data_IF_170171985507
#
_entry.id   IF_170171985507
#
_cell.length_a   1.000
_cell.length_b   1.000
_cell.length_c   1.000
_cell.angle_alpha   90.00
_cell.angle_beta   90.00
_cell.angle_gamma   90.00
#
_symmetry.space_group_name_H-M   'P 1'
#
loop_
_entity.id
_entity.type
_entity.pdbx_description
1 polymer ?
#
# COMPACT_ATOMS: atom_id res chain seq x y z
N UNK A 1 -20.69 -0.43 22.95
CA UNK A 1 -19.70 -0.26 22.68
C UNK A 1 -19.68 0.72 21.70
N UNK A 2 -19.02 1.43 21.55
CA UNK A 2 -19.25 2.56 19.80
C UNK A 2 -19.00 1.46 18.78
N UNK A 3 -19.40 1.80 17.91
CA UNK A 3 -19.19 1.44 16.58
C UNK A 3 -18.37 2.72 15.59
N UNK A 4 -16.89 1.61 15.52
CA UNK A 4 -15.99 2.52 14.75
C UNK A 4 -16.35 1.89 13.33
N UNK A 5 -16.01 3.54 12.65
CA UNK A 5 -16.20 4.19 11.72
C UNK A 5 -15.42 2.95 10.60
N UNK A 6 -15.96 2.59 9.58
CA UNK A 6 -15.13 1.52 8.31
C UNK A 6 -14.12 3.17 8.25
N UNK A 7 -12.75 2.26 7.71
CA UNK A 7 -12.01 3.21 7.54
C UNK A 7 -11.60 2.61 6.08
N UNK A 8 -11.44 3.80 5.17
CA UNK A 8 -11.67 3.68 3.80
C UNK A 8 -10.67 4.51 3.54
N UNK A 9 -9.44 3.71 2.70
CA UNK A 9 -9.02 4.88 1.56
C UNK A 9 -8.91 4.96 0.10
N UNK A 10 -8.55 5.51 -1.17
CA UNK A 10 -8.73 4.71 -2.19
C UNK A 10 -7.18 4.70 -2.33
N UNK A 11 -6.78 4.15 -3.25
CA UNK A 11 -5.52 4.32 -3.94
C UNK A 11 -5.54 4.48 -5.06
N UNK A 12 -4.63 5.81 -5.67
CA UNK A 12 -4.17 6.43 -6.92
C UNK A 12 -2.94 5.65 -7.39
N UNK A 13 -3.29 5.08 -8.97
CA UNK A 13 -2.14 4.38 -9.31
C UNK A 13 -1.28 5.58 -10.12
N UNK A 14 -0.04 6.16 -9.86
CA UNK A 14 0.69 6.33 -10.29
C UNK A 14 2.08 5.95 -10.72
N UNK A 15 2.25 5.45 -12.18
CA UNK A 15 2.72 5.01 -12.76
C UNK A 15 4.34 5.85 -13.23
N UNK A 16 5.30 5.56 -13.37
CA UNK A 16 6.56 6.39 -13.49
C UNK A 16 7.38 5.18 -14.49
N UNK A 17 7.09 5.59 -15.39
CA UNK A 17 8.03 4.77 -16.29
C UNK A 17 9.31 5.71 -16.73
N UNK A 18 10.41 5.01 -16.19
CA UNK A 18 12.02 6.07 -16.32
C UNK A 18 12.25 4.75 -17.57
N UNK A 19 11.79 4.07 -17.78
CA UNK A 19 12.64 3.21 -18.90
C UNK A 19 12.03 2.97 -19.87
N UNK A 20 12.99 2.55 -21.08
CA UNK A 20 12.11 2.04 -22.16
C UNK A 20 11.39 0.66 -22.70
N UNK A 21 9.98 0.16 -22.89
CA UNK A 21 9.50 -0.84 -22.19
C UNK A 21 8.85 -0.68 -21.40
N UNK A 22 7.81 -2.19 -20.79
CA UNK A 22 6.91 -1.79 -20.21
C UNK A 22 7.23 -2.36 -18.95
N UNK A 23 7.44 -2.11 -17.98
CA UNK A 23 6.46 -2.48 -16.50
C UNK A 23 5.10 -1.83 -16.62
N UNK A 24 4.53 -2.97 -15.67
CA UNK A 24 2.86 -2.92 -15.44
C UNK A 24 2.80 -3.32 -14.09
N UNK A 25 1.98 -2.50 -13.29
CA UNK A 25 1.17 -2.59 -12.02
C UNK A 25 0.15 -3.05 -12.31
N UNK A 26 -0.33 -4.15 -11.90
CA UNK A 26 -1.70 -5.11 -12.79
C UNK A 26 -2.51 -5.12 -10.97
N UNK A 27 -4.15 -5.24 -10.98
CA UNK A 27 -5.03 -4.91 -9.95
C UNK A 27 -4.54 -4.81 -8.80
N UNK A 28 -3.40 -3.47 -8.84
CA UNK A 28 -2.99 -2.78 -7.39
C UNK A 28 -4.83 -1.87 -6.74
N UNK A 29 -4.44 -2.50 -5.40
CA UNK A 29 -6.25 -2.47 -4.84
C UNK A 29 -6.94 -0.80 -5.13
N UNK A 30 -7.89 -1.18 -5.99
CA UNK A 30 -8.40 0.58 -5.76
C UNK A 30 -9.19 1.01 -4.71
N UNK A 31 -9.11 -0.05 -3.42
CA UNK A 31 -9.79 0.27 -2.34
C UNK A 31 -9.38 -0.66 -1.31
N UNK A 32 -8.87 -0.03 -0.44
CA UNK A 32 -8.10 -0.92 1.24
C UNK A 32 -9.46 -0.24 2.54
N UNK A 33 -10.00 -0.79 2.69
CA UNK A 33 -10.71 -1.15 3.99
C UNK A 33 -10.32 -1.74 5.32
N UNK A 34 -10.70 -1.00 6.18
CA UNK A 34 -10.01 -1.86 7.57
C UNK A 34 -11.41 -1.66 8.68
N UNK A 35 -11.12 -3.05 8.98
CA UNK A 35 -12.28 -3.52 10.13
C UNK A 35 -12.01 -2.90 11.58
N UNK A 36 -13.00 -2.86 12.53
CA UNK A 36 -12.63 -3.21 13.60
C UNK A 36 -11.65 -3.51 13.90
N UNK A 37 -10.83 -3.21 15.50
CA UNK A 37 -9.26 -4.04 16.40
C UNK A 37 -10.16 -5.23 16.12
N UNK A 38 -9.95 -6.20 16.64
CA UNK A 38 -9.92 -7.63 17.66
C UNK A 38 -9.68 -6.66 19.10
N UNK A 39 -9.78 -6.94 19.98
CA UNK A 39 -9.92 -6.84 21.31
C UNK A 39 -8.16 -6.65 21.85
N UNK A 40 -7.44 -5.80 21.72
CA UNK A 40 -6.35 -5.73 21.89
C UNK A 40 -5.30 -5.34 20.90
N UNK A 41 -5.82 -5.33 19.86
CA UNK A 41 -4.80 -5.19 18.63
C UNK A 41 -4.93 -3.60 18.35
N UNK A 42 -3.30 -3.03 18.70
CA UNK A 42 -3.24 -1.77 17.81
C UNK A 42 -3.25 -1.96 16.47
N UNK A 43 -3.26 -2.59 15.68
CA UNK A 43 -3.56 -2.76 14.18
C UNK A 43 -4.54 -3.70 13.48
N UNK A 44 -5.25 -2.70 12.65
CA UNK A 44 -6.88 -3.21 12.45
C UNK A 44 -6.49 -3.70 11.39
N UNK A 45 -7.06 -5.13 10.88
CA UNK A 45 -7.12 -6.13 9.88
C UNK A 45 -7.93 -5.35 8.89
N UNK A 46 -7.59 -5.64 7.53
CA UNK A 46 -8.12 -5.26 6.55
C UNK A 46 -9.74 -6.08 6.40
N UNK A 47 -10.54 -5.72 5.65
CA UNK A 47 -11.98 -6.06 4.74
C UNK A 47 -11.44 -7.02 4.27
N UNK A 48 -10.60 -6.55 3.19
CA UNK A 48 -9.98 -7.86 2.25
C UNK A 48 -8.71 -8.39 2.84
N UNK A 49 -8.78 -9.54 3.38
CA UNK A 49 -7.56 -10.30 4.60
C UNK A 49 -6.41 -10.89 3.34
N UNK A 50 -6.61 -10.81 2.02
CA UNK A 50 -5.84 -11.29 1.27
C UNK A 50 -5.90 -10.16 -0.22
N UNK A 51 -4.65 -9.80 -0.51
CA UNK A 51 -4.59 -8.71 -1.37
C UNK A 51 -3.49 -9.19 -2.35
N UNK A 52 -3.86 -9.58 -3.51
CA UNK A 52 -2.74 -9.95 -4.71
C UNK A 52 -2.91 -8.96 -5.76
N UNK A 53 -1.39 -8.34 -6.18
CA UNK A 53 -1.58 -7.61 -7.25
C UNK A 53 -0.15 -8.24 -8.10
N UNK A 54 0.09 -7.65 -9.11
CA UNK A 54 1.38 -8.58 -10.06
C UNK A 54 1.74 -7.20 -10.79
N UNK A 55 3.27 -7.59 -11.06
CA UNK A 55 4.02 -6.72 -11.94
C UNK A 55 4.52 -7.40 -13.21
N UNK A 56 4.02 -6.94 -14.38
CA UNK A 56 4.33 -7.65 -15.58
C UNK A 56 5.36 -6.49 -16.29
N UNK A 57 6.22 -7.38 -16.19
CA UNK A 57 7.73 -7.00 -16.81
C UNK A 57 8.20 -7.84 -18.56
N UNK A 58 7.75 -6.82 -19.28
CA UNK A 58 8.11 -6.73 -20.85
C UNK A 58 9.18 -6.33 -21.99
N UNK A 59 10.22 -5.85 -21.14
CA UNK A 59 11.11 -4.86 -21.29
C UNK A 59 12.26 -5.85 -21.89
N UNK A 60 12.33 -5.37 -23.52
CA UNK A 60 13.87 -6.21 -23.89
C UNK A 60 15.05 -6.35 -23.23
N UNK A 61 15.87 -5.13 -22.52
CA UNK A 61 16.39 -5.24 -21.64
C UNK A 61 15.84 -4.77 -19.99
N UNK A 62 16.38 -5.68 -19.43
CA UNK A 62 16.17 -5.68 -18.15
C UNK A 62 16.74 -5.47 -17.18
N UNK A 63 16.93 -4.68 -16.32
CA UNK A 63 17.23 -4.17 -14.84
C UNK A 63 16.21 -4.62 -13.68
N UNK A 64 16.38 -4.54 -12.12
CA UNK A 64 15.90 -4.74 -11.12
C UNK A 64 14.89 -3.53 -11.43
N UNK A 65 13.52 -4.06 -10.57
CA UNK A 65 12.64 -2.75 -10.57
C UNK A 65 11.64 -2.65 -9.06
N UNK A 66 11.39 -1.79 -8.89
CA UNK A 66 11.41 -1.33 -7.47
C UNK A 66 9.79 -0.95 -8.01
N UNK A 67 8.53 -1.27 -6.58
CA UNK A 67 7.63 -0.71 -6.44
C UNK A 67 7.49 -0.28 -5.31
N UNK A 68 7.32 1.20 -5.32
CA UNK A 68 6.98 2.27 -4.35
C UNK A 68 5.77 2.17 -3.99
N UNK A 69 5.32 2.82 -2.38
CA UNK A 69 3.88 3.36 -1.99
C UNK A 69 3.99 4.70 -1.14
N UNK A 70 3.38 5.88 -1.69
CA UNK A 70 3.41 7.33 -0.63
C UNK A 70 1.95 7.54 -0.49
N UNK A 71 1.91 8.36 0.21
CA UNK A 71 0.75 9.66 0.52
C UNK A 71 0.55 10.88 0.58
N UNK A 72 0.43 11.47 0.06
CA UNK A 72 -0.12 12.91 -0.20
C UNK A 72 -0.13 13.72 1.54
N UNK A 73 -1.09 13.66 2.14
CA UNK A 73 -1.52 13.65 3.18
C UNK A 73 -1.69 12.35 3.86
N UNK A 74 -1.87 12.65 5.41
CA UNK A 74 -2.05 11.41 6.18
C UNK A 74 -4.31 11.85 6.21
N UNK A 75 -4.56 10.05 6.86
CA UNK A 75 -6.17 10.09 6.86
C UNK A 75 -6.51 10.94 7.12
N UNK A 76 -7.46 11.43 6.95
CA UNK A 76 -8.28 12.53 7.37
C UNK A 76 -9.78 12.26 7.92
N UNK A 77 -10.72 13.07 7.96
CA UNK A 77 -12.08 13.20 8.17
C UNK A 77 -12.41 13.96 7.25
N UNK A 78 -13.68 14.39 7.04
CA UNK A 78 -14.25 15.51 6.58
C UNK A 78 -13.81 17.21 7.34
N UNK A 79 -13.91 16.52 8.55
CA UNK A 79 -14.13 17.76 9.85
C UNK A 79 -12.81 17.75 10.37
N UNK A 80 -11.86 17.57 9.51
CA UNK A 80 -10.00 17.87 9.26
C UNK A 80 -9.48 17.05 10.73
N UNK A 81 -10.33 15.67 11.09
CA UNK A 81 -9.69 15.18 12.43
C UNK A 81 -8.30 14.34 11.67
N UNK A 82 -7.13 14.21 12.10
CA UNK A 82 -6.39 13.35 11.21
C UNK A 82 -5.26 12.85 12.57
N UNK A 83 -5.02 11.49 11.30
CA UNK A 83 -4.45 10.39 11.94
C UNK A 83 -2.62 10.61 11.32
N UNK A 84 -1.61 11.14 11.65
CA UNK A 84 -1.05 10.95 11.17
C UNK A 84 0.54 9.93 11.91
N UNK A 85 0.98 8.71 10.92
CA UNK A 85 1.77 8.14 11.15
C UNK A 85 0.94 6.42 11.39
N UNK A 86 -0.89 6.43 11.15
CA UNK A 86 -1.38 5.58 11.15
C UNK A 86 -1.46 4.70 9.63
N UNK A 87 -0.94 4.72 9.11
CA UNK A 87 -0.54 3.83 7.82
C UNK A 87 0.66 3.00 7.64
N UNK A 88 0.89 2.01 7.70
CA UNK A 88 1.87 0.86 8.26
C UNK A 88 2.07 0.03 6.99
N UNK A 89 3.38 -0.72 6.47
CA UNK A 89 3.84 -1.39 5.65
C UNK A 89 4.06 -2.18 6.11
N UNK A 90 3.77 -3.49 6.30
CA UNK A 90 4.75 -4.96 7.25
C UNK A 90 4.77 -5.89 6.14
N UNK A 91 6.27 -5.61 5.85
CA UNK A 91 6.98 -6.93 4.54
C UNK A 91 6.89 -8.14 5.39
N UNK A 92 7.02 -9.12 4.34
CA UNK A 92 6.98 -10.20 4.38
C UNK A 92 8.32 -10.61 5.65
N UNK A 93 9.20 -10.33 5.60
CA UNK A 93 10.35 -10.35 7.19
C UNK A 93 9.86 -10.25 7.99
N UNK A 94 8.39 -9.38 8.26
CA UNK A 94 7.91 -8.61 9.77
C UNK A 94 8.77 -7.36 9.73
N UNK A 95 9.47 -6.58 8.96
CA UNK A 95 9.68 -5.21 9.01
C UNK A 95 8.76 -4.42 9.12
N UNK A 96 8.66 -3.41 9.83
CA UNK A 96 7.47 -2.17 9.64
C UNK A 96 7.82 -0.86 9.22
N UNK A 97 7.22 -0.36 8.51
CA UNK A 97 7.63 1.15 7.52
C UNK A 97 6.68 2.16 7.86
N UNK A 98 6.59 3.24 7.88
CA UNK A 98 5.42 4.04 7.81
C UNK A 98 5.04 5.05 6.90
N UNK A 99 3.95 4.88 6.04
CA UNK A 99 3.27 5.25 4.90
C UNK A 99 3.31 6.92 4.77
N UNK A 100 4.12 7.74 4.40
CA UNK A 100 4.08 8.84 4.71
C UNK A 100 4.49 9.49 3.20
N UNK A 101 4.78 10.79 3.33
CA UNK A 101 4.95 11.88 1.65
C UNK A 101 6.16 11.15 1.45
N UNK A 102 7.24 10.88 1.55
CA UNK A 102 8.15 9.80 1.06
C UNK A 102 8.09 8.54 0.83
N UNK A 103 8.49 8.29 -0.36
CA UNK A 103 8.16 6.97 -0.82
C UNK A 103 8.86 5.25 -0.24
N UNK A 104 7.93 4.57 -0.18
CA UNK A 104 8.51 3.56 0.63
C UNK A 104 8.39 2.07 0.03
N UNK A 105 9.40 1.37 -0.09
CA UNK A 105 9.52 0.00 -0.74
C UNK A 105 8.86 -0.57 -0.19
N UNK A 106 8.10 -1.02 -0.73
CA UNK A 106 7.14 -2.16 -1.34
C UNK A 106 7.53 -3.34 -1.44
N UNK A 107 7.94 -3.90 -3.20
CA UNK A 107 8.78 -4.73 -3.19
C UNK A 107 10.00 -4.39 -3.98
N UNK A 108 10.78 -5.52 -4.24
CA UNK A 108 11.78 -5.30 -5.77
C UNK A 108 11.95 -6.52 -6.30
N UNK A 109 11.97 -6.30 -7.63
CA UNK A 109 12.13 -7.12 -8.89
C UNK A 109 12.87 -7.45 -9.29
N UNK A 110 12.99 -8.88 -9.58
CA UNK A 110 14.63 -9.14 -10.50
C UNK A 110 14.40 -8.76 -12.03
N UNK A 111 15.75 -8.87 -12.28
CA UNK A 111 15.26 -8.68 -14.00
C UNK A 111 14.89 -9.52 -14.41
N UNK A 112 14.39 -9.59 -16.09
CA UNK A 112 13.72 -10.86 -16.53
C UNK A 112 14.98 -11.41 -17.16
N UNK A 113 14.55 -12.65 -18.12
CA UNK A 113 15.42 -13.47 -18.78
C UNK A 113 15.80 -12.79 -20.31
N UNK A 114 14.87 -11.84 -20.66
CA UNK A 114 14.61 -11.42 -22.30
C UNK A 114 13.28 -12.18 -22.31
N UNK A 115 12.62 -12.71 -21.44
CA UNK A 115 10.80 -12.93 -21.83
C UNK A 115 10.12 -12.04 -20.52
N UNK A 116 8.94 -12.00 -21.08
CA UNK A 116 8.14 -11.08 -20.90
C UNK A 116 7.72 -12.37 -19.32
N UNK A 117 7.95 -11.83 -18.24
CA UNK A 117 8.22 -12.10 -16.53
C UNK A 117 6.53 -11.15 -15.83
N UNK A 118 6.03 -12.03 -15.23
CA UNK A 118 4.99 -12.21 -14.60
C UNK A 118 5.26 -12.08 -12.71
N UNK A 119 5.19 -11.38 -11.76
CA UNK A 119 5.86 -11.33 -10.86
C UNK A 119 4.66 -10.97 -9.87
N UNK A 120 4.08 -12.05 -9.28
CA UNK A 120 2.81 -11.93 -8.03
C UNK A 120 3.33 -10.98 -6.74
N UNK A 121 2.55 -10.41 -6.62
CA UNK A 121 2.95 -9.90 -4.95
C UNK A 121 1.68 -10.01 -4.21
N UNK A 122 1.85 -10.47 -3.06
CA UNK A 122 0.61 -11.16 -2.25
C UNK A 122 0.71 -10.95 -1.01
N UNK A 123 -0.09 -10.10 -0.37
CA UNK A 123 -0.29 -9.76 1.14
C UNK A 123 -1.37 -10.55 1.51
N UNK A 124 -0.86 -11.28 3.11
CA UNK A 124 -1.52 -11.79 3.94
C UNK A 124 -2.24 -10.93 4.98
N UNK A 125 -3.25 -11.82 5.83
CA UNK A 125 -3.93 -10.71 6.67
C UNK A 125 -3.25 -9.79 7.62
N UNK A 126 -2.25 -10.65 7.94
CA UNK A 126 -0.75 -9.64 8.93
C UNK A 126 0.29 -8.59 8.15
N UNK A 127 -0.19 -8.79 6.89
CA UNK A 127 1.06 -8.18 5.93
C UNK A 127 0.51 -7.10 4.91
N UNK A 128 1.16 -6.15 4.40
CA UNK A 128 0.73 -5.49 3.33
C UNK A 128 0.45 -3.92 3.76
N UNK A 129 -0.25 -3.69 3.31
CA UNK A 129 -0.74 -1.88 4.13
C UNK A 129 -1.62 -2.41 5.33
N UNK A 130 -1.38 -1.86 6.13
CA UNK A 130 -2.43 -2.29 7.23
C UNK A 130 -2.48 -0.88 8.29
N UNK A 131 -3.37 -0.76 9.05
CA UNK A 131 -3.73 0.82 10.12
C UNK A 131 -3.03 0.15 11.51
N UNK A 132 -2.52 1.02 11.61
CA UNK A 132 -2.13 1.38 13.29
C UNK A 132 -2.82 2.35 13.98
N UNK A 133 -3.03 1.68 15.13
CA UNK A 133 -4.19 3.03 15.93
C UNK A 133 -2.89 3.68 17.18
N UNK A 134 -2.76 5.19 16.93
CA UNK A 134 -2.06 5.36 17.29
C UNK A 134 -2.66 6.82 18.09
N UNK A 135 -3.33 7.11 17.69
CA UNK A 135 -4.93 8.14 18.55
C UNK A 135 -6.12 7.64 18.67
N UNK A 136 -6.85 7.97 19.20
CA UNK A 136 -8.33 7.94 19.66
C UNK A 136 -9.35 8.16 18.11
N UNK A 137 -9.72 7.30 17.66
CA UNK A 137 -10.67 7.45 16.63
C UNK A 137 -12.12 8.11 17.03
N UNK A 138 -11.98 9.48 16.31
CA UNK A 138 -13.49 9.89 16.11
C UNK A 138 -14.50 8.68 15.84
N UNK A 139 -16.25 8.69 16.63
CA UNK A 139 -16.85 7.83 16.59
C UNK A 139 -17.46 8.48 15.37
N UNK A 140 -18.30 7.58 14.60
CA UNK A 140 -18.93 8.07 12.99
C UNK A 140 -17.87 8.77 12.60
N UNK A 141 -16.78 9.26 12.28
CA UNK A 141 -16.26 9.68 11.59
C UNK A 141 -15.36 8.93 10.21
N UNK A 142 -15.37 9.24 9.08
CA UNK A 142 -14.72 8.12 8.22
C UNK A 142 -13.70 9.28 7.65
N UNK A 143 -12.22 8.12 7.61
CA UNK A 143 -10.77 8.68 7.67
C UNK A 143 -10.81 7.65 6.29
N UNK A 144 -9.76 8.93 5.49
CA UNK A 144 -9.58 8.48 4.21
C UNK A 144 -8.14 9.33 3.74
N UNK A 145 -7.61 8.51 2.78
CA UNK A 145 -6.36 9.18 1.89
C UNK A 145 -6.20 8.44 0.69
N UNK A 146 -5.40 8.70 0.27
CA UNK A 146 -5.17 7.99 -1.30
C UNK A 146 -3.64 7.86 -1.08
N UNK A 147 -3.55 6.94 -1.66
CA UNK A 147 -2.25 5.48 -1.80
C UNK A 147 -1.61 6.23 -2.98
N UNK A 148 -0.39 6.39 -3.39
CA UNK A 148 0.10 6.66 -4.43
C UNK A 148 0.99 5.86 -4.99
N UNK A 149 1.41 4.76 -6.09
CA UNK A 149 2.51 3.95 -6.00
C UNK A 149 3.10 4.24 -7.15
N UNK A 150 4.25 4.28 -7.41
CA UNK A 150 5.57 3.93 -7.98
C UNK A 150 6.11 2.54 -8.63
N UNK A 151 6.10 2.54 -10.09
CA UNK A 151 7.07 1.58 -9.90
C UNK A 151 8.21 2.32 -11.36
N UNK A 152 9.35 1.75 -11.23
CA UNK A 152 10.26 2.33 -11.76
C UNK A 152 11.57 0.94 -11.86
N UNK A 153 12.43 1.65 -12.37
CA UNK A 153 14.08 1.15 -12.13
C UNK A 153 14.72 1.50 -11.75
N UNK A 154 14.64 2.57 -11.05
CA UNK A 154 15.70 3.43 -10.18
C UNK A 154 15.12 3.56 -8.76
N UNK A 155 15.99 3.28 -8.29
CA UNK A 155 16.58 3.68 -6.68
C UNK A 155 15.71 4.88 -5.98
N UNK A 156 14.78 5.11 -5.59
CA UNK A 156 14.20 6.36 -5.05
C UNK A 156 14.70 6.87 -3.83
#
# INVERSE_FOLDING_TARGET
MPALSLLTFQSAKTLRLIDFGNLELRNAPSKIEFERPLVKLQILGRKEKVINMSVVDSRAISTNWYLYAYIDEPLTTVNKHTLPDSLIFIDNDSSIKTLGTTPVLIYSGAPNDGNTKTTDISWKEDTGILFKIIEPLYNGEKYTTLINWILTSEVL
#
